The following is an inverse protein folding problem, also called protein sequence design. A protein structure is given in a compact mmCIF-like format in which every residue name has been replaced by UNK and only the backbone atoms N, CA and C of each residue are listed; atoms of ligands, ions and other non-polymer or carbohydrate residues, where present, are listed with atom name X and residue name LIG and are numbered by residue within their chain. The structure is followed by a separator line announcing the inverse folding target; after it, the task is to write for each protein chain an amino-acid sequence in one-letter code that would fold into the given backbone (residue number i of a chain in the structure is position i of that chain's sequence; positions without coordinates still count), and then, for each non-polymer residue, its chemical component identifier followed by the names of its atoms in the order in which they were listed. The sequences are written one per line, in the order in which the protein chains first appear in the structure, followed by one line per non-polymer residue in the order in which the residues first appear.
data_IF_315699681934
#
_entry.id   IF_315699681934
#
_cell.length_a   1.000
_cell.length_b   1.000
_cell.length_c   1.000
_cell.angle_alpha   90.00
_cell.angle_beta   90.00
_cell.angle_gamma   90.00
#
_symmetry.space_group_name_H-M   'P 1'
#
loop_
_entity.id
_entity.type
_entity.pdbx_description
1 polymer ?
#
# COMPACT_ATOMS: atom_id res chain seq x y z
N UNK A 1 11.45 -3.50 -4.50
CA UNK A 1 10.39 -3.42 -4.87
C UNK A 1 9.22 -2.52 -3.75
N UNK A 2 9.13 -1.64 -3.80
CA UNK A 2 8.80 -0.43 -2.64
C UNK A 2 7.83 0.68 -2.83
N UNK A 3 6.87 0.62 -1.85
CA UNK A 3 6.38 2.10 -1.71
C UNK A 3 6.79 3.16 -0.70
N UNK A 4 6.93 4.50 -0.56
CA UNK A 4 7.47 5.22 -0.29
C UNK A 4 7.15 5.36 1.40
N UNK A 5 7.86 5.79 2.26
CA UNK A 5 7.91 5.83 3.86
C UNK A 5 6.72 5.90 4.52
N UNK A 6 5.54 7.55 3.72
CA UNK A 6 4.79 8.40 3.88
C UNK A 6 3.47 8.13 2.61
N UNK A 7 3.33 7.00 1.77
CA UNK A 7 2.37 6.33 1.52
C UNK A 7 1.50 5.98 2.41
N UNK A 8 0.23 5.51 2.09
CA UNK A 8 -0.61 5.47 3.53
C UNK A 8 -1.79 4.16 3.05
N UNK A 9 -2.18 3.59 4.06
CA UNK A 9 -2.97 2.35 4.07
C UNK A 9 -4.24 2.85 5.03
N UNK A 10 -5.70 2.16 4.75
CA UNK A 10 -6.37 2.41 5.58
C UNK A 10 -6.55 1.01 6.93
N UNK A 11 -6.39 0.99 8.31
CA UNK A 11 -6.45 0.19 9.33
C UNK A 11 -7.49 -0.17 9.86
N UNK A 12 -8.25 -1.41 10.15
CA UNK A 12 -8.97 -1.03 10.74
C UNK A 12 -9.46 -0.23 11.97
N UNK A 13 -10.57 0.50 12.07
CA UNK A 13 -10.90 1.10 13.29
C UNK A 13 -10.25 2.35 13.58
N UNK A 14 -9.01 2.30 13.03
CA UNK A 14 -8.02 3.68 12.83
C UNK A 14 -8.18 4.62 11.97
N UNK A 15 -8.30 4.00 10.47
CA UNK A 15 -8.04 4.91 9.22
C UNK A 15 -7.10 4.80 8.24
N UNK A 16 -6.86 5.98 7.99
CA UNK A 16 -5.52 6.16 6.98
C UNK A 16 -4.09 6.72 8.38
N UNK A 17 -3.06 5.36 8.01
CA UNK A 17 -1.85 5.57 8.81
C UNK A 17 -0.83 5.66 7.67
N UNK A 18 0.31 6.06 7.55
CA UNK A 18 1.41 6.11 6.74
C UNK A 18 2.49 4.67 7.00
N UNK A 19 2.66 4.01 5.59
CA UNK A 19 3.31 2.32 6.18
C UNK A 19 4.93 2.67 7.23
N UNK A 20 5.17 3.68 7.35
CA UNK A 20 6.14 3.89 8.06
C UNK A 20 5.99 3.53 9.83
N UNK A 21 4.30 3.66 9.71
CA UNK A 21 4.01 3.77 11.09
C UNK A 21 3.54 2.36 11.52
N UNK A 22 3.71 1.23 10.27
CA UNK A 22 2.97 0.24 10.13
C UNK A 22 3.69 -0.96 11.50
N UNK A 23 3.10 -2.04 12.29
CA UNK A 23 3.42 -2.97 12.88
C UNK A 23 3.07 -3.97 12.50
N UNK A 24 3.73 -5.18 12.60
CA UNK A 24 3.18 -6.36 12.82
C UNK A 24 1.80 -6.92 13.40
N UNK A 25 1.04 -7.53 13.13
CA UNK A 25 -0.64 -7.23 13.99
C UNK A 25 -1.62 -6.69 13.41
N UNK A 26 -0.65 -5.21 12.74
CA UNK A 26 -1.78 -4.36 12.11
C UNK A 26 -2.66 -4.75 11.08
N UNK A 27 -4.23 -4.85 11.05
CA UNK A 27 -5.24 -5.34 10.15
C UNK A 27 -5.29 -4.14 9.26
N UNK A 28 -4.79 -4.09 7.85
CA UNK A 28 -4.88 -3.49 6.68
C UNK A 28 -5.73 -3.80 5.79
N UNK A 29 -6.94 -3.06 5.34
CA UNK A 29 -7.64 -2.74 3.79
C UNK A 29 -6.76 -3.60 2.87
N UNK A 30 -7.44 -4.80 2.59
CA UNK A 30 -6.73 -5.56 1.30
C UNK A 30 -7.91 -5.95 0.30
N UNK A 31 -7.95 -6.59 -0.85
CA UNK A 31 -8.89 -7.23 -1.79
C UNK A 31 -8.38 -8.75 -1.73
N UNK A 32 -9.68 -9.44 -1.81
CA UNK A 32 -8.93 -10.27 -1.87
C UNK A 32 -9.05 -11.14 -3.09
N UNK A 33 -8.97 -12.40 -3.93
CA UNK A 33 -8.81 -13.31 -4.79
C UNK A 33 -10.71 -13.11 -5.69
N UNK A 34 -11.39 -12.73 -4.62
CA UNK A 34 -12.88 -12.60 -4.63
C UNK A 34 -13.43 -11.28 -5.28
N UNK A 35 -12.45 -10.21 -5.07
CA UNK A 35 -12.42 -8.91 -5.32
C UNK A 35 -13.38 -7.77 -4.30
N UNK A 36 -13.30 -8.85 -3.32
CA UNK A 36 -13.92 -8.18 -1.78
C UNK A 36 -13.01 -7.70 -0.97
N UNK A 37 -13.42 -6.65 -0.49
CA UNK A 37 -12.36 -5.96 0.60
C UNK A 37 -12.76 -6.39 2.07
N UNK A 38 -11.60 -6.92 2.28
CA UNK A 38 -11.51 -7.49 3.72
C UNK A 38 -10.31 -6.75 4.69
N UNK A 39 -9.80 -7.10 5.36
CA UNK A 39 -9.25 -6.59 6.47
C UNK A 39 -8.17 -7.78 7.09
N UNK A 40 -7.05 -7.64 6.61
CA UNK A 40 -5.93 -9.22 6.55
C UNK A 40 -4.78 -8.22 7.92
N UNK A 41 -4.11 -9.24 8.93
CA UNK A 41 -3.19 -8.71 9.80
C UNK A 41 -1.89 -8.78 8.74
N UNK A 42 -0.60 -7.62 9.19
CA UNK A 42 0.50 -7.70 8.51
C UNK A 42 1.19 -8.68 9.54
N UNK A 43 1.80 -9.87 8.73
CA UNK A 43 2.79 -10.69 8.85
C UNK A 43 4.14 -10.37 9.32
N UNK A 44 4.63 -10.00 8.38
CA UNK A 44 6.28 -9.74 8.37
C UNK A 44 6.06 -8.56 7.08
N UNK A 45 7.42 -7.18 7.27
CA UNK A 45 7.62 -6.75 6.24
C UNK A 45 9.29 -7.10 5.07
N UNK A 46 8.53 -6.91 3.54
CA UNK A 46 9.88 -7.60 2.95
C UNK A 46 10.84 -7.19 2.78
N UNK A 47 10.62 -5.42 2.62
CA UNK A 47 11.53 -4.49 2.93
C UNK A 47 11.01 -3.69 3.86
N UNK A 48 11.77 -2.80 4.21
CA UNK A 48 11.87 -1.39 5.57
C UNK A 48 13.49 -1.03 6.17
N UNK A 49 13.47 -0.25 5.01
CA UNK A 49 14.33 0.91 4.71
C UNK A 49 14.11 2.64 5.26
N UNK A 50 14.02 2.69 6.40
CA UNK A 50 13.28 4.50 6.54
C UNK A 50 14.60 5.53 5.70
N UNK A 51 15.39 5.06 5.88
CA UNK A 51 16.55 6.17 5.47
C UNK A 51 17.13 6.23 4.04
N UNK A 52 16.33 4.80 3.28
CA UNK A 52 16.93 4.78 1.94
C UNK A 52 16.26 5.66 0.86
N UNK A 53 17.56 6.36 -0.03
CA UNK A 53 16.68 7.08 -0.56
C UNK A 53 16.53 6.06 -2.25
N UNK A 54 15.36 5.67 -2.71
CA UNK A 54 14.63 5.25 -3.74
C UNK A 54 13.60 6.67 -4.57
N UNK A 55 14.20 5.59 -6.15
CA UNK A 55 13.09 5.94 -7.21
C UNK A 55 11.32 5.67 -7.27
N UNK A 56 10.82 6.44 -7.59
CA UNK A 56 9.14 6.15 -7.46
C UNK A 56 8.73 6.86 -9.13
N UNK A 57 7.79 6.11 -9.24
CA UNK A 57 6.68 6.67 -10.56
C UNK A 57 5.80 7.46 -9.90
N UNK A 58 5.59 7.96 -10.10
CA UNK A 58 3.98 8.64 -9.42
C UNK A 58 2.47 8.60 -10.54
N UNK A 59 1.82 8.26 -10.24
CA UNK A 59 0.38 7.45 -11.47
C UNK A 59 -0.72 8.43 -10.60
N UNK A 60 -1.27 9.51 -11.21
CA UNK A 60 -1.85 9.68 -11.09
C UNK A 60 -3.62 9.44 -11.83
N UNK A 61 -4.77 9.37 -10.94
CA UNK A 61 -6.01 9.44 -10.99
C UNK A 61 -6.78 10.24 -11.27
N UNK A 62 -7.93 11.02 -11.89
CA UNK A 62 -8.56 12.05 -11.46
C UNK A 62 -8.91 12.14 -9.77
N UNK A 63 -8.82 11.35 -8.87
CA UNK A 63 -9.00 12.07 -7.45
C UNK A 63 -8.17 11.03 -6.81
N UNK A 64 -7.40 10.36 -7.03
CA UNK A 64 -6.15 10.04 -6.15
C UNK A 64 -5.13 9.75 -7.28
N UNK A 65 -3.91 10.15 -6.17
CA UNK A 65 -1.94 9.45 -6.52
C UNK A 65 -1.37 8.59 -5.25
N UNK A 66 -0.77 7.58 -6.23
CA UNK A 66 -0.13 6.50 -5.76
C UNK A 66 1.37 6.76 -6.10
N UNK A 67 2.34 6.43 -5.36
CA UNK A 67 3.73 6.20 -5.77
C UNK A 67 4.26 5.02 -5.02
N UNK A 68 5.09 4.21 -6.00
CA UNK A 68 5.77 3.08 -6.27
C UNK A 68 7.01 2.67 -7.18
N UNK A 69 7.79 2.30 -6.74
CA UNK A 69 8.98 1.59 -7.54
C UNK A 69 8.48 1.46 -9.07
N UNK A 70 9.34 1.50 -10.27
CA UNK A 70 8.74 1.09 -11.79
C UNK A 70 8.49 -0.74 -11.53
N UNK A 71 8.89 -2.01 -10.71
CA UNK A 71 8.27 -3.56 -10.87
C UNK A 71 7.05 -3.58 -9.71
N UNK A 72 6.51 -2.56 -9.17
CA UNK A 72 5.45 -2.86 -8.25
C UNK A 72 4.19 -3.09 -9.41
N UNK A 73 3.48 -4.57 -8.72
CA UNK A 73 2.34 -4.76 -9.21
C UNK A 73 0.78 -4.15 -8.81
N UNK A 74 0.03 -3.36 -10.15
CA UNK A 74 -0.79 -2.97 -9.84
C UNK A 74 -2.56 -3.90 -9.90
N UNK A 75 -3.36 -3.68 -8.84
CA UNK A 75 -4.36 -4.52 -9.56
C UNK A 75 -4.90 -3.31 -10.46
N UNK A 76 -5.30 -3.53 -11.74
CA UNK A 76 -6.25 -2.83 -12.44
C UNK A 76 -8.06 -3.61 -12.84
N UNK A 77 -8.77 -2.56 -12.30
CA UNK A 77 -9.79 -2.70 -13.03
C UNK A 77 -10.41 -2.35 -14.68
N UNK A 78 -10.45 -3.49 -15.92
CA UNK A 78 -10.71 -2.84 -17.33
C UNK A 78 -12.48 -3.10 -17.08
N UNK A 79 -12.84 -2.01 -17.45
CA UNK A 79 -14.36 -1.86 -17.43
C UNK A 79 -14.74 -1.85 -18.83
N UNK A 80 -14.71 -2.92 -19.24
CA UNK A 80 -15.01 -3.28 -20.67
C UNK A 80 -16.89 -3.02 -20.85
#
# INVERSE_FOLDING_TARGET
ECFPSDATVDLINVGKVKLSALKIGDQVRVIDDENQIIYSPIISFLHRELDEEASYRRIRTKTAVIELSDRHLINQRNNG
#
